data_IF_326719167873
#
_entry.id   IF_326719167873
#
_cell.length_a   1.000
_cell.length_b   1.000
_cell.length_c   1.000
_cell.angle_alpha   90.00
_cell.angle_beta   90.00
_cell.angle_gamma   90.00
#
_symmetry.space_group_name_H-M   'P 1'
#
loop_
_entity.id
_entity.type
_entity.pdbx_description
1 polymer ?
#
# COMPACT_ATOMS: atom_id res chain seq x y z
N UNK A 1 10.40 -11.42 -1.39
CA UNK A 1 9.22 -10.87 -1.95
C UNK A 1 8.53 -11.90 -2.54
N UNK A 2 7.21 -12.17 -3.10
CA UNK A 2 6.45 -13.10 -3.72
C UNK A 2 6.22 -12.20 -4.60
N UNK A 3 6.47 -11.76 -5.71
CA UNK A 3 5.43 -11.55 -6.58
C UNK A 3 5.33 -12.19 -7.85
N UNK A 4 3.69 -12.54 -8.25
CA UNK A 4 3.19 -13.40 -8.62
C UNK A 4 1.70 -13.22 -9.44
N UNK A 5 1.41 -13.36 -10.75
CA UNK A 5 -0.09 -13.34 -11.17
C UNK A 5 -0.67 -14.21 -10.43
N UNK A 6 -2.03 -13.74 -10.28
CA UNK A 6 -3.06 -14.56 -9.79
C UNK A 6 -3.69 -15.02 -10.61
N UNK A 7 -4.73 -15.93 -11.00
CA UNK A 7 -6.02 -16.28 -11.32
C UNK A 7 -7.01 -16.45 -10.74
N UNK A 8 -8.34 -16.96 -10.91
CA UNK A 8 -9.62 -17.47 -11.25
C UNK A 8 -8.95 -18.71 -9.97
N UNK A 9 -9.78 -19.18 -9.05
CA UNK A 9 -9.18 -20.26 -8.21
C UNK A 9 -8.28 -20.15 -7.39
N UNK A 10 -7.13 -19.41 -7.55
CA UNK A 10 -5.73 -19.33 -6.90
C UNK A 10 -6.27 -18.96 -5.63
N UNK A 11 -5.51 -19.31 -4.87
CA UNK A 11 -5.31 -18.57 -3.12
C UNK A 11 -4.46 -18.53 -2.54
N UNK A 12 -4.17 -17.37 -2.40
CA UNK A 12 -3.04 -17.03 -1.38
C UNK A 12 -3.08 -16.48 0.11
N UNK A 13 -2.07 -16.60 0.79
CA UNK A 13 -2.13 -16.47 2.33
C UNK A 13 -0.98 -14.66 2.27
N UNK A 14 -1.54 -14.01 3.14
CA UNK A 14 -0.91 -13.13 3.67
C UNK A 14 -0.73 -13.17 5.21
N UNK A 15 0.51 -13.31 5.67
CA UNK A 15 0.70 -13.50 7.21
C UNK A 15 0.52 -12.29 7.69
N UNK A 16 0.28 -12.05 8.85
CA UNK A 16 0.30 -10.74 9.43
C UNK A 16 1.37 -10.33 9.34
N UNK A 17 1.19 -8.76 9.13
CA UNK A 17 2.25 -8.02 9.59
C UNK A 17 3.30 -7.89 8.44
N UNK A 18 2.31 -8.30 6.82
CA UNK A 18 3.05 -8.53 6.01
C UNK A 18 2.69 -7.46 5.02
N UNK A 19 3.49 -6.69 4.12
CA UNK A 19 2.97 -5.75 3.61
C UNK A 19 2.48 -6.40 1.82
N UNK A 20 1.08 -6.06 1.24
CA UNK A 20 1.20 -6.81 0.22
C UNK A 20 0.35 -5.50 -1.01
N UNK A 21 0.59 -5.35 -2.20
CA UNK A 21 0.17 -4.70 -2.81
C UNK A 21 -0.33 -5.61 -4.21
N UNK A 22 -1.33 -4.91 -4.90
CA UNK A 22 -2.18 -5.96 -5.94
C UNK A 22 -2.72 -4.80 -7.30
N UNK A 23 -2.61 -5.55 -8.13
CA UNK A 23 -2.61 -4.88 -9.33
C UNK A 23 -3.55 -5.36 -10.51
N UNK A 24 -4.39 -4.52 -10.73
CA UNK A 24 -5.50 -5.29 -11.64
C UNK A 24 -4.90 -5.48 -13.01
N UNK A 25 -5.50 -6.68 -13.98
CA UNK A 25 -5.20 -6.92 -15.12
C UNK A 25 -6.54 -6.02 -15.67
N UNK A 26 -6.11 -5.67 -17.51
CA UNK A 26 -7.01 -4.79 -18.11
C UNK A 26 -8.47 -5.36 -17.88
N UNK A 27 -8.73 -6.68 -17.57
CA UNK A 27 -10.03 -7.57 -17.48
C UNK A 27 -10.25 -7.14 -15.84
N UNK A 28 -9.67 -6.60 -15.13
CA UNK A 28 -9.87 -6.42 -13.55
C UNK A 28 -9.64 -7.16 -12.57
N UNK A 29 -10.00 -7.27 -11.27
CA UNK A 29 -9.59 -7.84 -10.49
C UNK A 29 -10.61 -8.22 -9.46
N UNK A 30 -11.33 -9.29 -9.34
CA UNK A 30 -12.48 -9.63 -8.36
C UNK A 30 -11.40 -10.72 -7.19
N UNK A 31 -11.95 -10.25 -5.71
CA UNK A 31 -11.34 -11.25 -4.96
C UNK A 31 -12.05 -11.20 -3.88
N UNK A 32 -11.82 -12.21 -2.62
CA UNK A 32 -12.37 -11.63 -1.23
C UNK A 32 -11.32 -12.55 -0.17
N UNK A 33 -11.78 -12.25 1.12
CA UNK A 33 -10.44 -11.79 1.59
C UNK A 33 -11.12 -12.94 2.99
N UNK A 34 -10.90 -13.66 3.30
CA UNK A 34 -11.12 -14.43 4.52
C UNK A 34 -9.40 -13.72 6.08
N UNK A 35 -10.52 -13.41 6.91
CA UNK A 35 -9.32 -12.76 7.76
C UNK A 35 -9.73 -13.23 9.08
N UNK A 36 -8.62 -14.12 9.70
CA UNK A 36 -8.81 -14.76 10.80
C UNK A 36 -8.72 -13.95 12.24
N UNK A 37 -8.81 -12.48 12.06
CA UNK A 37 -8.97 -11.55 13.37
C UNK A 37 -9.81 -11.21 13.63
N UNK A 38 -10.72 -11.32 14.96
CA UNK A 38 -12.16 -10.24 14.68
C UNK A 38 -11.59 -8.85 14.83
N UNK A 39 -12.14 -7.80 14.72
CA UNK A 39 -12.27 -6.60 14.52
C UNK A 39 -10.91 -6.02 13.85
N UNK A 40 -10.41 -6.38 12.52
CA UNK A 40 -9.15 -6.37 11.91
C UNK A 40 -9.17 -5.08 11.59
N UNK A 41 -7.80 -4.23 11.82
CA UNK A 41 -7.47 -3.23 11.56
C UNK A 41 -6.71 -3.34 10.23
N UNK A 42 -6.76 -2.52 9.69
CA UNK A 42 -5.76 -2.43 8.29
C UNK A 42 -4.65 -1.18 8.26
N UNK A 43 -3.30 -0.68 7.92
CA UNK A 43 -3.20 0.12 8.00
C UNK A 43 -2.37 0.27 6.51
N UNK A 44 -2.37 1.50 6.03
CA UNK A 44 -1.97 1.35 4.43
C UNK A 44 -0.80 2.29 4.73
N UNK A 45 0.51 1.80 3.64
CA UNK A 45 1.70 2.70 3.44
C UNK A 45 1.64 3.42 2.17
N UNK A 46 0.33 3.59 1.39
CA UNK A 46 0.25 4.90 0.44
C UNK A 46 -1.32 5.31 0.27
N UNK A 47 -1.46 6.62 0.27
CA UNK A 47 -2.63 7.29 0.25
C UNK A 47 -3.00 8.06 1.07
N UNK A 48 -4.00 8.98 1.32
CA UNK A 48 -4.77 9.58 2.46
C UNK A 48 -4.52 9.24 3.63
N UNK A 49 -4.63 8.28 4.15
CA UNK A 49 -4.59 7.41 5.23
C UNK A 49 -3.02 6.65 5.39
N UNK A 50 -2.28 6.90 4.34
CA UNK A 50 -0.88 6.38 4.82
C UNK A 50 -0.42 6.51 6.08
N UNK A 51 0.60 5.29 6.68
CA UNK A 51 0.82 6.15 7.94
C UNK A 51 2.41 6.96 7.59
N UNK A 52 2.96 7.01 6.24
CA UNK A 52 4.16 7.72 6.22
C UNK A 52 4.11 9.60 6.44
N UNK A 53 2.29 9.70 6.58
CA UNK A 53 1.86 11.14 6.67
C UNK A 53 1.59 11.23 8.19
N UNK A 54 1.55 10.55 9.33
CA UNK A 54 1.31 10.49 10.00
C UNK A 54 2.73 10.55 11.01
N UNK A 55 4.29 10.54 10.22
CA UNK A 55 5.30 10.90 10.35
C UNK A 55 6.00 12.00 10.30
N UNK A 56 7.07 12.27 11.59
CA UNK A 56 7.21 13.79 11.20
C UNK A 56 8.54 13.24 9.86
N UNK A 57 8.30 15.05 9.20
CA UNK A 57 9.53 14.91 8.19
C UNK A 57 11.10 14.73 8.36
N UNK A 58 11.74 15.21 9.46
CA UNK A 58 12.64 14.77 10.27
C UNK A 58 12.92 12.98 10.28
N UNK A 59 11.90 12.58 10.44
CA UNK A 59 12.05 10.88 11.00
C UNK A 59 12.04 10.30 9.50
N UNK A 60 11.39 11.19 8.44
CA UNK A 60 11.34 9.80 7.07
C UNK A 60 12.46 10.65 6.43
N UNK A 61 12.86 11.97 6.53
CA UNK A 61 14.54 12.21 6.15
C UNK A 61 16.05 11.09 6.54
N UNK A 62 15.98 10.88 8.27
CA UNK A 62 17.04 10.68 8.45
C UNK A 62 16.23 8.60 8.40
N UNK A 63 15.31 8.22 7.95
CA UNK A 63 14.77 6.50 7.74
C UNK A 63 15.23 6.53 6.33
N UNK A 64 15.02 7.44 5.19
CA UNK A 64 15.32 7.10 3.95
C UNK A 64 16.90 7.88 3.43
N UNK A 65 17.65 8.47 4.42
CA UNK A 65 18.49 9.11 4.11
C UNK A 65 18.64 10.07 3.24
N UNK A 66 17.30 10.92 2.95
CA UNK A 66 17.11 11.99 1.87
C UNK A 66 16.92 13.35 2.18
N UNK A 67 17.25 14.28 1.39
CA UNK A 67 17.11 16.09 1.39
C UNK A 67 15.68 16.17 1.98
N UNK A 68 15.42 17.22 2.55
CA UNK A 68 13.88 17.87 2.63
C UNK A 68 12.56 17.87 1.44
N UNK A 69 13.43 17.98 0.24
CA UNK A 69 13.21 18.16 -1.14
C UNK A 69 12.07 16.89 -1.30
N UNK A 70 13.24 16.21 -1.44
CA UNK A 70 12.48 14.16 -1.82
C UNK A 70 11.88 13.89 -0.21
N UNK A 71 11.93 14.11 0.49
CA UNK A 71 11.14 14.09 1.21
C UNK A 71 9.56 14.22 1.51
N UNK A 72 9.53 16.02 1.12
CA UNK A 72 8.57 16.53 0.90
C UNK A 72 7.79 16.26 -0.92
N UNK A 73 8.50 15.79 -1.22
CA UNK A 73 7.68 15.12 -3.14
C UNK A 73 7.12 13.82 -2.51
N UNK A 74 8.17 12.96 -1.71
CA UNK A 74 7.52 11.75 -1.47
C UNK A 74 6.36 11.71 -0.68
N UNK A 75 6.11 12.30 0.03
CA UNK A 75 4.52 13.02 1.24
C UNK A 75 3.45 13.32 0.07
N UNK A 76 3.90 14.08 -0.63
CA UNK A 76 2.97 14.65 -1.61
C UNK A 76 2.22 13.88 -2.81
N UNK A 77 3.22 12.70 -3.15
CA UNK A 77 2.25 12.07 -4.24
C UNK A 77 1.00 10.77 -3.43
N UNK A 78 0.29 11.10 -4.34
CA UNK A 78 -0.79 9.67 -4.37
C UNK A 78 -1.70 9.92 -3.01
N UNK A 79 -1.85 11.54 -2.74
CA UNK A 79 -2.53 11.87 -1.65
C UNK A 79 -3.65 11.93 -1.87
N UNK A 80 -4.50 11.56 -2.55
CA UNK A 80 -6.08 11.81 -3.00
C UNK A 80 -6.73 10.61 -3.09
N UNK A 81 -6.37 9.68 -3.51
CA UNK A 81 -7.23 7.94 -2.42
C UNK A 81 -6.19 7.71 -1.35
N UNK A 82 -7.62 7.02 -1.20
CA UNK A 82 -7.19 6.23 0.18
C UNK A 82 -6.80 4.49 -0.06
N UNK A 83 -6.93 4.20 -0.87
CA UNK A 83 -6.76 2.23 -1.39
C UNK A 83 -6.32 1.93 -2.89
N UNK A 84 -7.46 2.63 -3.47
CA UNK A 84 -7.70 1.84 -5.06
C UNK A 84 -6.66 3.02 -5.26
N UNK A 85 -5.66 2.84 -6.45
CA UNK A 85 -5.16 3.71 -7.09
C UNK A 85 -5.02 3.54 -9.00
N UNK A 86 -5.92 4.88 -9.36
CA UNK A 86 -5.99 4.42 -10.41
C UNK A 86 -5.07 4.51 -11.48
N UNK A 87 -4.93 3.89 -12.94
CA UNK A 87 -3.73 3.93 -13.33
C UNK A 87 -3.17 5.22 -13.46
N UNK A 88 -1.89 5.37 -14.54
CA UNK A 88 -1.74 6.55 -14.49
C UNK A 88 -1.82 6.80 -16.18
N UNK A 89 -2.58 8.53 -16.46
CA UNK A 89 -2.94 8.96 -17.48
C UNK A 89 -2.07 8.92 -18.39
#
# INVERSE_FOLDING_TARGET
VLETTVKAVNLFIVPRFFVVSKIADPDGLEWFSIISTPNTIFTHLAGSSSVWKALSPSVLQAAFNVDPEVEQLFRSKRTADAIFFPPPN
#
